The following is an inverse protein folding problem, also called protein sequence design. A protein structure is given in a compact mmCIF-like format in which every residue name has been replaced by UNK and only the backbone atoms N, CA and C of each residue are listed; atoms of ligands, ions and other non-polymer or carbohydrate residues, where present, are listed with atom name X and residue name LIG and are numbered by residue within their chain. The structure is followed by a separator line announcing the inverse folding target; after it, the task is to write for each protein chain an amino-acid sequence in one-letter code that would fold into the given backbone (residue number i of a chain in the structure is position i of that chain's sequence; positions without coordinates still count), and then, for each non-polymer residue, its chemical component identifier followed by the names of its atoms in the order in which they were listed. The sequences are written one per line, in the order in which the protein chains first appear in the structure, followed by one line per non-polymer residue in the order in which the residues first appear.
data_IF_775560327095
#
_entry.id   IF_775560327095
#
_cell.length_a   1.000
_cell.length_b   1.000
_cell.length_c   1.000
_cell.angle_alpha   90.00
_cell.angle_beta   90.00
_cell.angle_gamma   90.00
#
_symmetry.space_group_name_H-M   'P 1'
#
loop_
_entity.id
_entity.type
_entity.pdbx_description
1 polymer ?
#
# COMPACT_ATOMS: atom_id res chain seq x y z
N UNK A 1 -3.99 27.82 -11.01
CA UNK A 1 -3.39 26.92 -10.23
C UNK A 1 -3.09 25.67 -10.77
N UNK A 2 -2.39 24.22 -11.13
CA UNK A 2 -2.58 23.08 -11.36
C UNK A 2 -1.68 22.58 -10.53
N UNK A 3 -2.75 21.39 -10.06
CA UNK A 3 -1.36 20.36 -9.30
C UNK A 3 -1.83 19.09 -9.99
N UNK A 4 -0.79 17.97 -9.27
CA UNK A 4 -0.88 16.61 -9.84
C UNK A 4 -0.34 15.84 -8.31
N UNK A 5 -1.23 14.63 -8.04
CA UNK A 5 -1.22 13.49 -7.37
C UNK A 5 -0.65 12.50 -8.05
N UNK A 6 -0.75 11.68 -7.07
CA UNK A 6 0.09 10.16 -7.11
C UNK A 6 -1.00 9.19 -6.02
N UNK A 7 -1.82 8.76 -6.46
CA UNK A 7 -2.84 7.51 -5.23
C UNK A 7 -2.73 5.90 -6.05
N UNK A 8 -3.15 5.32 -5.24
CA UNK A 8 -2.75 4.34 -5.17
C UNK A 8 -3.89 3.62 -3.98
N UNK A 9 -4.10 2.40 -4.41
CA UNK A 9 -4.79 1.26 -3.54
C UNK A 9 -5.07 1.30 -2.37
N UNK A 10 -5.88 1.31 -1.22
CA UNK A 10 -5.73 1.83 0.30
C UNK A 10 -5.51 0.08 0.74
N UNK A 11 -6.71 -0.65 -0.21
CA UNK A 11 -6.99 -1.85 0.05
C UNK A 11 -6.08 -2.68 0.41
N UNK A 12 -5.85 -4.44 1.75
CA UNK A 12 -4.79 -4.66 2.11
C UNK A 12 -5.27 -6.01 1.53
N UNK A 13 -4.08 -7.50 1.60
CA UNK A 13 -4.25 -8.40 1.44
C UNK A 13 -3.78 -9.06 2.45
N UNK A 14 -4.06 -10.04 2.87
CA UNK A 14 -3.24 -10.87 4.11
C UNK A 14 -2.96 -12.59 3.46
N UNK A 15 -1.58 -12.84 4.05
CA UNK A 15 -0.90 -14.07 3.21
C UNK A 15 -0.27 -14.69 4.67
N UNK A 16 -0.39 -15.63 4.87
CA UNK A 16 -0.03 -16.73 5.82
C UNK A 16 1.09 -18.19 5.40
N UNK A 17 1.74 -17.68 6.21
CA UNK A 17 3.00 -18.73 5.97
C UNK A 17 3.67 -19.45 7.37
N UNK A 18 3.66 -20.67 7.74
CA UNK A 18 4.33 -21.61 8.87
C UNK A 18 5.56 -22.57 8.52
N UNK A 19 6.37 -22.25 9.03
CA UNK A 19 8.00 -22.60 8.57
C UNK A 19 7.73 -22.84 10.65
N UNK A 20 9.64 -24.01 10.67
CA UNK A 20 10.05 -24.12 11.87
C UNK A 20 11.25 -22.83 12.59
N UNK A 21 11.20 -21.55 11.56
CA UNK A 21 11.59 -20.97 12.89
C UNK A 21 11.01 -19.38 11.63
N UNK A 22 11.65 -17.91 12.26
CA UNK A 22 10.65 -16.78 11.87
C UNK A 22 11.70 -16.58 10.24
N UNK A 23 12.68 -16.67 10.08
CA UNK A 23 13.34 -16.42 8.76
C UNK A 23 12.27 -17.29 7.61
N UNK A 24 12.36 -18.50 8.10
CA UNK A 24 12.04 -19.68 6.45
C UNK A 24 10.38 -18.92 6.59
N UNK A 25 9.50 -18.52 7.79
CA UNK A 25 8.40 -18.28 7.44
C UNK A 25 8.41 -17.45 7.14
N UNK A 26 9.36 -15.97 6.99
CA UNK A 26 8.87 -14.79 6.16
C UNK A 26 9.42 -14.94 4.90
N UNK A 27 10.71 -15.52 4.71
CA UNK A 27 11.03 -16.36 3.31
C UNK A 27 9.96 -16.86 2.56
N UNK A 28 8.50 -17.13 2.73
CA UNK A 28 7.94 -17.78 2.26
C UNK A 28 6.81 -16.87 2.10
N UNK A 29 6.37 -15.99 2.82
CA UNK A 29 5.64 -14.85 2.63
C UNK A 29 6.37 -14.16 1.60
N UNK A 30 7.73 -13.60 1.69
CA UNK A 30 8.25 -12.97 0.31
C UNK A 30 7.94 -13.66 -0.54
N UNK A 31 8.02 -14.85 -0.56
CA UNK A 31 7.74 -15.85 -2.52
C UNK A 31 6.38 -15.51 -2.65
N UNK A 32 5.48 -15.50 -1.64
CA UNK A 32 4.16 -15.70 -2.20
C UNK A 32 3.28 -14.29 -2.21
N UNK A 33 3.67 -13.64 -2.49
CA UNK A 33 4.05 -11.93 -2.77
C UNK A 33 3.64 -12.25 -4.84
N UNK A 34 2.18 -11.43 -4.81
CA UNK A 34 1.97 -11.79 -6.21
C UNK A 34 2.39 -10.42 -6.82
N UNK A 35 2.81 -10.40 -8.41
CA UNK A 35 3.22 -9.70 -8.70
C UNK A 35 2.60 -8.56 -8.99
N UNK A 36 2.85 -7.17 -9.01
CA UNK A 36 2.26 -6.00 -8.46
C UNK A 36 1.78 -5.77 -6.94
N UNK A 37 2.20 -6.34 -5.90
CA UNK A 37 2.06 -6.00 -4.82
C UNK A 37 3.31 -6.01 -4.10
N UNK A 38 3.23 -4.89 -3.12
CA UNK A 38 4.25 -4.77 -1.83
C UNK A 38 3.77 -5.23 -0.95
N UNK A 39 4.82 -6.07 -0.15
CA UNK A 39 4.72 -6.62 1.07
C UNK A 39 4.86 -5.29 2.30
N UNK A 40 3.90 -5.02 3.05
CA UNK A 40 3.52 -3.69 3.93
C UNK A 40 4.76 -4.65 5.41
N UNK A 41 3.94 -5.45 6.20
CA UNK A 41 4.34 -5.98 7.36
C UNK A 41 4.33 -7.59 6.84
N UNK A 42 5.14 -7.77 8.14
CA UNK A 42 5.30 -9.23 8.11
C UNK A 42 5.14 -9.67 9.97
N UNK A 43 3.94 -10.07 10.69
CA UNK A 43 4.08 -10.52 12.00
C UNK A 43 3.92 -12.10 12.12
N UNK A 44 4.56 -12.26 12.77
CA UNK A 44 5.11 -13.62 13.47
C UNK A 44 4.68 -13.97 14.71
N UNK A 45 3.91 -15.04 14.89
CA UNK A 45 3.48 -16.20 15.92
C UNK A 45 4.16 -17.39 16.67
N UNK A 46 4.43 -17.39 17.69
CA UNK A 46 4.99 -18.53 17.63
C UNK A 46 3.77 -19.49 18.91
N UNK A 47 2.75 -20.01 18.28
CA UNK A 47 2.20 -20.43 19.53
C UNK A 47 2.63 -21.83 20.30
N UNK A 48 2.69 -22.37 21.46
CA UNK A 48 2.68 -23.64 21.96
C UNK A 48 2.74 -24.69 21.03
N UNK A 49 3.83 -25.03 20.24
CA UNK A 49 3.80 -26.21 19.51
C UNK A 49 5.29 -26.12 18.71
N UNK A 50 6.32 -25.19 18.59
CA UNK A 50 7.72 -24.99 17.90
C UNK A 50 7.85 -24.54 16.68
N UNK A 51 5.93 -24.01 16.39
CA UNK A 51 6.30 -23.67 15.01
C UNK A 51 5.92 -22.05 15.04
N UNK A 52 6.48 -21.38 14.00
CA UNK A 52 6.36 -19.81 13.27
C UNK A 52 5.00 -19.98 12.31
N UNK A 53 4.30 -19.47 12.72
CA UNK A 53 3.15 -18.93 11.68
C UNK A 53 3.70 -17.25 11.53
N UNK A 54 3.65 -17.43 10.30
CA UNK A 54 3.87 -15.81 9.80
C UNK A 54 2.53 -14.92 8.63
N UNK A 55 2.27 -13.83 9.35
CA UNK A 55 1.15 -13.55 8.91
C UNK A 55 2.20 -12.22 7.83
N UNK A 56 1.80 -12.30 6.41
CA UNK A 56 1.80 -10.79 6.02
C UNK A 56 0.64 -10.02 5.33
N UNK A 57 0.97 -9.04 5.31
CA UNK A 57 -0.08 -7.91 4.85
C UNK A 57 0.47 -7.07 3.60
N UNK A 58 -0.09 -7.04 2.41
CA UNK A 58 0.12 -6.66 0.83
C UNK A 58 -0.42 -5.74 0.57
N UNK A 59 -0.30 -4.69 -0.63
CA UNK A 59 -1.08 -3.99 -1.52
C UNK A 59 -0.70 -4.20 -2.89
N UNK A 60 -1.74 -3.67 -3.52
CA UNK A 60 -1.27 -2.96 -4.86
C UNK A 60 -0.55 -2.14 -5.00
N UNK A 61 1.55 -2.22 -5.22
CA UNK A 61 1.58 -1.39 -5.79
C UNK A 61 1.20 -0.31 -7.15
N UNK A 62 0.69 -0.85 -7.77
CA UNK A 62 0.31 0.12 -8.87
C UNK A 62 -0.10 1.87 -8.53
N UNK A 63 0.31 3.11 -9.25
CA UNK A 63 0.09 4.01 -8.73
C UNK A 63 -0.63 5.09 -10.15
N UNK A 64 -1.52 5.61 -9.91
CA UNK A 64 -2.30 6.33 -11.09
C UNK A 64 -1.84 7.73 -10.73
N UNK A 65 -2.08 8.57 -11.66
CA UNK A 65 -2.13 9.92 -11.48
C UNK A 65 -3.09 10.75 -11.61
N UNK A 66 -3.56 11.46 -10.82
CA UNK A 66 -4.83 12.71 -11.13
C UNK A 66 -4.11 14.15 -10.68
N UNK A 67 -5.32 14.51 -11.79
CA UNK A 67 -4.68 15.96 -11.78
C UNK A 67 -6.02 17.03 -11.43
N UNK A 68 -5.89 17.93 -10.85
CA UNK A 68 -6.84 18.75 -10.80
C UNK A 68 -6.39 21.10 -10.58
N UNK A 69 -7.43 21.61 -11.23
CA UNK A 69 -6.71 22.49 -11.53
C UNK A 69 -8.05 23.59 -10.33
N UNK A 70 -7.18 24.56 -10.05
CA UNK A 70 -8.20 25.98 -9.43
C UNK A 70 -7.19 27.37 -9.02
N UNK A 71 -7.94 28.32 -8.34
CA UNK A 71 -7.44 29.73 -8.30
C UNK A 71 -6.34 29.66 -7.81
N UNK A 72 -6.25 29.09 -6.98
CA UNK A 72 -5.38 28.81 -6.05
C UNK A 72 -4.91 27.47 -5.63
N UNK A 73 -3.93 27.42 -4.77
CA UNK A 73 -3.21 25.90 -3.90
C UNK A 73 -4.67 25.54 -3.35
N UNK A 74 -5.03 26.41 -2.67
CA UNK A 74 -6.02 25.66 -1.21
C UNK A 74 -7.21 24.82 -2.20
N UNK A 75 -7.68 26.28 -3.04
CA UNK A 75 -8.33 25.41 -4.61
C UNK A 75 -8.20 23.99 -4.98
N UNK A 76 -7.45 24.29 -5.95
CA UNK A 76 -6.72 23.08 -6.60
C UNK A 76 -6.23 21.80 -5.69
N UNK A 77 -5.97 21.75 -4.35
CA UNK A 77 -5.53 20.36 -3.13
C UNK A 77 -7.08 20.02 -3.39
N UNK A 78 -7.95 20.88 -3.21
CA UNK A 78 -9.30 20.14 -2.79
C UNK A 78 -10.17 19.72 -3.58
N UNK A 79 -9.98 20.05 -4.71
CA UNK A 79 -10.40 19.51 -6.21
C UNK A 79 -9.54 18.53 -6.36
N UNK A 80 -8.40 18.45 -6.37
CA UNK A 80 -7.85 17.03 -6.07
C UNK A 80 -8.06 16.07 -5.40
N UNK A 81 -8.17 16.40 -4.00
CA UNK A 81 -8.69 15.47 -2.76
C UNK A 81 -10.31 14.36 -3.29
N UNK A 82 -10.93 15.45 -4.17
CA UNK A 82 -12.24 15.42 -4.20
C UNK A 82 -12.48 14.60 -6.07
N UNK A 83 -11.26 14.04 -6.61
CA UNK A 83 -10.94 12.95 -7.30
C UNK A 83 -10.27 11.96 -7.07
N UNK A 84 -10.31 12.20 -5.74
CA UNK A 84 -9.32 10.47 -4.85
C UNK A 84 -10.61 9.53 -5.10
N UNK A 85 -10.55 8.04 -5.64
CA UNK A 85 -11.24 7.46 -4.49
C UNK A 85 -11.64 6.95 -3.43
N UNK A 86 -12.52 6.75 -2.82
CA UNK A 86 -12.45 6.32 -1.64
C UNK A 86 -11.51 5.01 -1.37
N UNK A 87 -11.73 3.71 -1.95
CA UNK A 87 -11.13 3.05 -1.60
C UNK A 87 -9.51 3.68 -2.11
N UNK A 88 -9.05 4.56 -2.32
CA UNK A 88 -7.46 4.83 -3.07
C UNK A 88 -6.80 6.27 -1.38
N UNK A 89 -5.81 6.24 -1.53
CA UNK A 89 -4.78 7.31 -0.59
C UNK A 89 -4.41 7.75 -1.62
N UNK A 90 -4.41 9.40 -1.50
CA UNK A 90 -3.27 9.80 -1.99
C UNK A 90 -1.98 9.42 -1.44
N UNK A 91 -1.07 9.98 -2.53
CA UNK A 91 0.52 9.41 -1.73
C UNK A 91 1.57 10.95 -1.65
N UNK A 92 1.28 11.47 -2.84
CA UNK A 92 1.78 12.89 -2.79
C UNK A 92 0.95 14.03 -3.40
N UNK A 93 1.21 15.12 -3.42
CA UNK A 93 1.32 16.51 -4.16
C UNK A 93 2.32 16.93 -4.62
N UNK A 94 2.12 17.08 -6.26
CA UNK A 94 3.31 18.39 -6.55
C UNK A 94 2.34 19.49 -7.62
N UNK A 95 3.11 20.56 -7.21
CA UNK A 95 2.38 21.75 -7.94
C UNK A 95 3.11 21.71 -9.80
N UNK A 96 2.13 21.75 -10.29
CA UNK A 96 3.15 22.42 -11.70
C UNK A 96 3.25 23.90 -11.60
N UNK A 97 4.37 23.96 -11.88
CA UNK A 97 5.01 25.44 -12.07
C UNK A 97 4.35 26.33 -13.73
#
# INVERSE_FOLDING_TARGET
MKVRGLIQSSGTRELTAEADDAQAARALIEEQVPEGFDLLQVHNSMPRGGRVIASGVIRESAVREVEAEGADYAAASTALRAQVPPEHRLLTIVVDA
#
